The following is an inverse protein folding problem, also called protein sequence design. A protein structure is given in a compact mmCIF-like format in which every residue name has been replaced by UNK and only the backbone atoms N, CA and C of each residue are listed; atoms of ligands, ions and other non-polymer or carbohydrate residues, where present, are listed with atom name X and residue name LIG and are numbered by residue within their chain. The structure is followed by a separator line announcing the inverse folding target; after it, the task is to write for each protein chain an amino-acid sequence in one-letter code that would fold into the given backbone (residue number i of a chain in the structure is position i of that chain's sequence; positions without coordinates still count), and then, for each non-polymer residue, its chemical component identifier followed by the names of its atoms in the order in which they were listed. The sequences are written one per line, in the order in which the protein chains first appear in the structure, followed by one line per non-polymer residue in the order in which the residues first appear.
data_IF_623335563626
#
_entry.id   IF_623335563626
#
_cell.length_a   1.000
_cell.length_b   1.000
_cell.length_c   1.000
_cell.angle_alpha   90.00
_cell.angle_beta   90.00
_cell.angle_gamma   90.00
#
_symmetry.space_group_name_H-M   'P 1'
#
loop_
_entity.id
_entity.type
_entity.pdbx_description
1 polymer ?
#
# COMPACT_ATOMS: atom_id res chain seq x y z
N UNK A 1 -31.92 -41.89 -61.26
CA UNK A 1 -30.65 -41.12 -61.78
C UNK A 1 -30.05 -41.20 -60.18
N UNK A 2 -29.76 -41.48 -59.07
CA UNK A 2 -29.46 -41.50 -57.68
C UNK A 2 -28.01 -40.62 -57.67
N UNK A 3 -27.98 -39.58 -56.84
CA UNK A 3 -26.41 -38.45 -56.31
C UNK A 3 -26.36 -39.20 -55.20
N UNK A 4 -25.24 -39.74 -54.96
CA UNK A 4 -24.28 -40.05 -53.43
C UNK A 4 -24.28 -38.93 -52.75
N UNK A 5 -24.84 -39.19 -51.85
CA UNK A 5 -24.19 -38.55 -50.12
C UNK A 5 -23.25 -38.97 -50.20
N UNK A 6 -22.29 -37.75 -49.84
CA UNK A 6 -21.03 -37.42 -49.00
C UNK A 6 -21.15 -37.44 -47.70
N UNK A 7 -20.65 -38.54 -46.81
CA UNK A 7 -20.59 -38.43 -45.14
C UNK A 7 -19.21 -37.93 -45.13
N UNK A 8 -19.71 -36.52 -44.21
CA UNK A 8 -18.55 -36.18 -43.59
C UNK A 8 -18.32 -36.24 -42.05
N UNK A 9 -17.33 -37.06 -41.54
CA UNK A 9 -17.36 -37.34 -40.23
C UNK A 9 -16.68 -35.90 -39.81
N UNK A 10 -17.65 -35.83 -38.63
CA UNK A 10 -16.86 -34.43 -37.72
C UNK A 10 -16.09 -35.28 -36.45
N UNK A 11 -15.12 -35.33 -36.83
CA UNK A 11 -14.25 -35.68 -35.62
C UNK A 11 -14.39 -34.46 -34.13
N UNK A 12 -14.96 -34.91 -33.54
CA UNK A 12 -15.08 -34.21 -32.06
C UNK A 12 -13.77 -34.87 -31.35
N UNK A 13 -12.67 -33.85 -31.54
CA UNK A 13 -11.64 -33.47 -31.02
C UNK A 13 -12.21 -32.79 -29.18
N UNK A 14 -11.51 -33.91 -28.73
CA UNK A 14 -11.70 -33.98 -27.08
C UNK A 14 -10.15 -32.71 -27.12
N UNK A 15 -10.43 -31.23 -26.93
CA UNK A 15 -9.49 -31.05 -26.18
C UNK A 15 -9.19 -30.87 -24.88
N UNK A 16 -8.22 -32.30 -24.59
CA UNK A 16 -8.17 -31.56 -22.95
C UNK A 16 -7.58 -30.69 -22.23
N UNK A 17 -8.29 -29.31 -21.93
CA UNK A 17 -7.83 -28.71 -21.33
C UNK A 17 -7.35 -29.13 -20.08
N UNK A 18 -5.66 -29.10 -20.03
CA UNK A 18 -4.71 -29.71 -18.94
C UNK A 18 -4.18 -28.07 -17.90
N UNK A 19 -4.94 -28.23 -17.30
CA UNK A 19 -5.12 -27.22 -16.11
C UNK A 19 -3.26 -26.84 -15.59
N UNK A 20 -2.98 -25.64 -16.76
CA UNK A 20 -1.76 -25.16 -16.81
C UNK A 20 -1.51 -24.32 -15.12
N UNK A 21 -0.84 -25.25 -14.19
CA UNK A 21 -0.53 -24.41 -13.28
C UNK A 21 -0.44 -22.82 -13.09
N UNK A 22 -1.24 -21.93 -12.56
CA UNK A 22 -1.46 -20.42 -12.67
C UNK A 22 0.04 -20.36 -12.28
N UNK A 23 1.14 -19.38 -13.06
CA UNK A 23 2.64 -19.28 -13.28
C UNK A 23 2.17 -18.41 -11.69
N UNK A 24 3.25 -19.46 -10.84
CA UNK A 24 3.28 -18.42 -9.45
C UNK A 24 4.21 -16.76 -10.27
N UNK A 25 3.34 -16.09 -9.88
CA UNK A 25 3.77 -14.17 -10.00
C UNK A 25 4.56 -14.12 -8.77
N UNK A 26 5.88 -14.42 -9.34
CA UNK A 26 7.18 -13.74 -9.08
C UNK A 26 6.94 -12.12 -8.65
N UNK A 27 6.26 -12.13 -7.75
CA UNK A 27 6.62 -10.77 -7.09
C UNK A 27 8.13 -10.08 -6.96
N UNK A 28 8.51 -9.19 -8.10
CA UNK A 28 9.84 -8.59 -8.04
C UNK A 28 9.93 -7.87 -6.72
N UNK A 29 11.41 -8.05 -5.95
CA UNK A 29 11.04 -7.45 -4.87
C UNK A 29 11.80 -5.74 -4.95
N UNK A 30 10.96 -5.12 -3.94
CA UNK A 30 11.08 -4.03 -4.14
C UNK A 30 12.32 -3.15 -4.64
N UNK A 31 13.65 -4.08 -4.33
CA UNK A 31 15.33 -3.74 -5.18
C UNK A 31 14.69 -3.95 -6.42
N UNK A 32 14.60 -5.25 -7.09
CA UNK A 32 14.58 -5.63 -8.46
C UNK A 32 13.50 -4.47 -9.23
N UNK A 33 12.58 -4.07 -8.60
CA UNK A 33 11.93 -2.62 -9.42
C UNK A 33 12.44 -1.58 -9.40
N UNK A 34 12.87 -1.09 -8.15
CA UNK A 34 13.78 0.08 -8.19
C UNK A 34 14.95 -0.25 -9.22
N UNK A 35 15.66 -1.01 -9.61
CA UNK A 35 16.73 -1.10 -10.31
C UNK A 35 16.26 -1.13 -12.33
N UNK A 36 15.16 -1.87 -11.93
CA UNK A 36 14.02 -1.71 -13.36
C UNK A 36 14.01 -0.57 -14.19
N UNK A 37 13.67 0.13 -13.27
CA UNK A 37 13.16 1.32 -13.53
C UNK A 37 13.95 2.66 -12.98
N UNK A 38 15.70 2.36 -12.77
CA UNK A 38 16.38 3.24 -12.49
C UNK A 38 16.42 4.44 -11.43
N UNK A 39 15.64 3.87 -10.86
CA UNK A 39 15.51 4.59 -9.05
C UNK A 39 16.54 4.83 -8.45
N UNK A 40 17.44 5.85 -8.47
CA UNK A 40 18.80 5.93 -7.64
C UNK A 40 18.82 6.28 -6.32
N UNK A 41 17.62 6.75 -5.86
CA UNK A 41 17.22 7.33 -4.25
C UNK A 41 16.41 6.30 -3.83
N UNK A 42 16.76 6.05 -2.75
CA UNK A 42 15.79 5.44 -1.43
C UNK A 42 15.79 6.23 -0.32
N UNK A 43 14.36 6.29 0.47
CA UNK A 43 14.29 6.79 1.95
C UNK A 43 12.88 5.83 2.57
N UNK A 44 13.26 5.61 4.22
CA UNK A 44 11.83 5.00 4.54
C UNK A 44 11.99 6.26 5.62
N UNK A 45 9.92 5.55 5.87
CA UNK A 45 9.58 6.42 7.62
C UNK A 45 10.42 5.38 8.57
N UNK A 46 11.28 6.09 9.47
CA UNK A 46 11.58 5.86 10.23
C UNK A 46 10.66 5.32 11.73
N UNK A 47 11.04 3.82 12.26
CA UNK A 47 10.13 3.96 13.33
C UNK A 47 10.81 3.87 14.29
N UNK A 48 10.20 4.02 15.63
CA UNK A 48 10.54 4.10 17.23
C UNK A 48 11.11 2.49 17.57
N UNK A 49 11.40 2.65 18.56
CA UNK A 49 12.34 1.41 19.38
C UNK A 49 11.40 1.03 20.10
N UNK A 50 10.51 1.27 20.39
CA UNK A 50 9.41 1.28 21.67
C UNK A 50 8.27 2.02 21.25
N UNK A 51 6.99 1.17 21.61
CA UNK A 51 5.76 1.48 21.22
C UNK A 51 5.43 2.86 22.37
N UNK A 52 4.74 3.53 21.75
CA UNK A 52 4.57 4.81 22.34
C UNK A 52 3.07 5.14 21.97
N UNK A 53 2.32 6.05 23.26
CA UNK A 53 0.58 6.35 23.15
C UNK A 53 0.65 7.20 22.18
N UNK A 54 -0.51 7.79 22.10
CA UNK A 54 -1.00 8.43 20.68
C UNK A 54 -0.57 9.75 21.09
N UNK A 55 -0.20 10.57 22.18
CA UNK A 55 0.36 12.05 22.46
C UNK A 55 1.76 11.35 21.92
N UNK A 56 2.63 10.40 22.54
CA UNK A 56 4.13 10.08 22.08
C UNK A 56 4.55 9.88 20.57
N UNK A 57 3.24 9.49 19.88
CA UNK A 57 3.10 9.07 18.49
C UNK A 57 3.39 9.97 17.44
N UNK A 58 1.67 10.87 18.10
CA UNK A 58 2.28 12.34 17.53
C UNK A 58 3.56 13.08 17.36
N UNK A 59 3.92 13.06 18.43
CA UNK A 59 5.73 14.30 18.46
C UNK A 59 6.59 12.93 17.77
N UNK A 60 6.76 12.37 17.82
CA UNK A 60 7.59 10.93 17.00
C UNK A 60 7.54 11.37 15.34
N UNK A 61 6.26 10.95 15.20
CA UNK A 61 5.24 11.07 14.04
C UNK A 61 6.17 13.16 13.09
N UNK A 62 5.25 13.78 14.04
CA UNK A 62 5.72 15.12 13.53
C UNK A 62 7.29 15.97 13.35
N UNK A 63 8.06 15.17 14.62
CA UNK A 63 9.29 15.45 14.73
C UNK A 63 10.24 14.42 13.54
N UNK A 64 10.14 13.25 13.08
CA UNK A 64 11.12 12.23 12.33
C UNK A 64 10.23 11.90 10.85
N UNK A 65 9.33 12.33 10.97
CA UNK A 65 9.03 12.20 9.51
C UNK A 65 8.72 13.12 8.79
N UNK A 66 9.28 14.50 8.87
CA UNK A 66 9.47 15.46 7.82
C UNK A 66 7.96 15.44 7.14
N UNK A 67 7.01 15.76 8.04
CA UNK A 67 5.57 15.79 7.36
C UNK A 67 5.24 17.95 6.81
N UNK A 68 4.41 17.21 5.96
CA UNK A 68 3.92 18.85 5.19
C UNK A 68 3.55 19.97 6.22
N UNK A 69 3.62 21.30 6.27
CA UNK A 69 3.23 21.91 7.42
C UNK A 69 3.31 21.48 8.96
N UNK A 70 3.95 20.62 9.46
CA UNK A 70 5.08 19.90 10.78
C UNK A 70 3.69 19.50 11.30
N UNK A 71 3.08 18.88 10.51
CA UNK A 71 1.41 18.29 11.46
C UNK A 71 1.09 16.79 11.10
N UNK A 72 -0.02 16.54 11.49
CA UNK A 72 -0.97 15.32 11.08
C UNK A 72 -2.02 16.14 11.01
N UNK A 73 -2.81 16.29 9.58
CA UNK A 73 -3.77 17.20 9.29
C UNK A 73 -5.25 16.68 10.74
N UNK A 74 -5.35 15.28 10.28
CA UNK A 74 -6.43 14.60 11.28
C UNK A 74 -6.19 13.68 11.67
N UNK A 75 -6.88 12.84 12.91
CA UNK A 75 -6.80 11.44 13.97
C UNK A 75 -5.52 11.35 14.33
N UNK A 76 -4.93 11.79 14.75
CA UNK A 76 -3.65 12.24 15.75
C UNK A 76 -3.79 10.85 16.63
N UNK A 77 -5.40 11.23 17.46
CA UNK A 77 -5.23 10.25 18.55
C UNK A 77 -5.57 9.22 18.00
N UNK A 78 -6.32 8.80 16.69
CA UNK A 78 -6.29 7.18 15.99
C UNK A 78 -4.83 6.68 16.12
N UNK A 79 -3.33 7.28 15.90
CA UNK A 79 -2.02 6.62 15.96
C UNK A 79 -1.93 6.21 16.89
N UNK A 80 -1.11 4.82 17.12
CA UNK A 80 -0.06 4.60 18.06
C UNK A 80 0.97 3.56 17.82
N UNK A 81 1.75 3.78 17.91
CA UNK A 81 2.75 2.67 18.04
C UNK A 81 3.14 1.28 18.88
N UNK A 82 2.64 0.43 18.40
CA UNK A 82 2.40 -0.55 19.41
C UNK A 82 3.18 -2.25 18.99
N UNK A 83 2.69 -3.07 19.76
CA UNK A 83 3.63 -4.14 19.53
C UNK A 83 3.30 -5.03 18.51
N UNK A 84 3.83 -5.72 17.27
CA UNK A 84 3.43 -6.49 16.16
C UNK A 84 2.54 -7.10 16.25
N UNK A 85 1.07 -7.89 16.18
CA UNK A 85 0.03 -8.61 16.74
C UNK A 85 -0.22 -9.54 15.57
N UNK A 86 0.71 -9.48 14.44
CA UNK A 86 0.84 -10.49 13.42
C UNK A 86 2.10 -11.51 13.81
N UNK A 87 2.75 -11.51 14.28
CA UNK A 87 4.33 -12.11 14.65
C UNK A 87 4.17 -13.27 14.81
N UNK A 88 2.95 -14.19 15.20
CA UNK A 88 2.58 -15.65 14.94
C UNK A 88 1.79 -16.08 13.74
N UNK A 89 1.51 -15.11 12.86
CA UNK A 89 0.76 -15.06 11.68
C UNK A 89 1.96 -16.23 10.58
N UNK A 90 3.33 -15.88 10.54
CA UNK A 90 4.00 -16.28 9.66
C UNK A 90 4.41 -17.90 9.89
N UNK A 91 4.02 -18.58 10.88
CA UNK A 91 4.63 -19.71 11.23
C UNK A 91 3.16 -20.82 11.13
N UNK A 92 3.17 -20.69 9.53
CA UNK A 92 2.05 -21.88 9.10
C UNK A 92 3.11 -23.07 8.55
N UNK A 93 4.69 -22.91 8.71
CA UNK A 93 5.35 -24.23 8.73
C UNK A 93 5.57 -24.89 9.83
N UNK A 94 5.47 -26.14 10.08
CA UNK A 94 6.15 -27.22 11.18
C UNK A 94 7.51 -26.82 11.30
N UNK A 95 7.54 -26.24 12.18
CA UNK A 95 9.13 -26.77 13.34
C UNK A 95 8.87 -25.89 14.74
N UNK A 96 9.17 -27.04 15.23
CA UNK A 96 9.15 -26.75 17.42
C UNK A 96 10.36 -26.22 17.19
N UNK A 97 10.22 -25.38 18.69
CA UNK A 97 10.88 -24.54 19.70
C UNK A 97 11.78 -23.18 18.37
N UNK A 98 11.20 -21.97 19.06
CA UNK A 98 11.59 -20.93 19.04
C UNK A 98 12.18 -20.36 20.62
N UNK A 99 13.33 -20.82 20.53
CA UNK A 99 13.73 -20.23 21.98
C UNK A 99 13.17 -18.34 21.89
N UNK A 100 12.89 -17.86 23.14
CA UNK A 100 12.13 -16.23 22.98
C UNK A 100 13.56 -15.34 22.68
N UNK A 101 13.53 -15.20 21.68
CA UNK A 101 14.76 -14.08 21.74
C UNK A 101 14.16 -12.72 22.71
N UNK A 102 14.54 -12.17 23.74
CA UNK A 102 14.80 -11.65 24.51
C UNK A 102 14.33 -10.16 23.84
N UNK A 103 14.51 -9.85 22.86
CA UNK A 103 14.05 -8.59 22.09
C UNK A 103 12.49 -8.74 21.57
N UNK A 104 11.60 -7.69 22.46
CA UNK A 104 10.33 -7.10 21.84
C UNK A 104 10.50 -7.31 20.44
N UNK A 105 9.42 -7.65 19.60
CA UNK A 105 9.07 -7.36 18.22
C UNK A 105 8.83 -5.78 18.13
N UNK A 106 9.49 -5.28 17.15
CA UNK A 106 9.53 -4.28 16.70
C UNK A 106 8.34 -3.30 16.67
N UNK A 107 8.21 -2.07 17.02
CA UNK A 107 6.65 -1.68 16.90
C UNK A 107 6.46 -1.33 15.63
N UNK A 108 4.82 -1.82 15.46
CA UNK A 108 4.10 -1.23 14.17
C UNK A 108 3.05 0.18 14.65
N UNK A 109 3.19 0.86 13.30
CA UNK A 109 2.72 1.85 13.15
C UNK A 109 0.81 1.16 13.14
N UNK A 110 -0.05 1.18 14.32
CA UNK A 110 -1.75 0.82 14.38
C UNK A 110 -2.24 2.79 13.72
N UNK A 111 -3.37 2.14 13.31
CA UNK A 111 -4.21 3.14 13.00
C UNK A 111 -5.69 2.89 13.66
N UNK A 112 -6.52 3.03 14.18
CA UNK A 112 -7.91 2.67 15.08
C UNK A 112 -8.54 3.79 14.01
N UNK A 113 -9.55 2.82 13.50
CA UNK A 113 -10.86 3.24 13.22
C UNK A 113 -12.65 3.02 14.11
N UNK A 114 -12.80 3.79 14.71
CA UNK A 114 -13.52 4.07 15.76
C UNK A 114 -14.77 3.79 15.05
N UNK A 115 -16.44 2.82 16.18
CA UNK A 115 -17.56 2.77 15.21
C UNK A 115 -18.42 3.72 14.42
N UNK A 116 -18.75 3.81 13.48
CA UNK A 116 -19.44 4.87 13.17
C UNK A 116 -18.39 5.82 12.49
N UNK A 117 -17.20 5.84 12.11
CA UNK A 117 -16.15 6.87 11.38
C UNK A 117 -15.96 6.09 9.94
N UNK A 118 -16.14 7.42 9.22
CA UNK A 118 -15.64 7.60 7.75
C UNK A 118 -14.96 8.47 7.33
N UNK A 119 -14.58 9.33 7.58
CA UNK A 119 -13.77 10.43 7.18
C UNK A 119 -13.16 11.31 7.99
N UNK A 120 -12.29 12.58 7.76
CA UNK A 120 -11.95 13.70 8.32
C UNK A 120 -11.44 12.81 9.93
N UNK A 121 -11.60 13.82 11.29
CA UNK A 121 -11.12 13.58 12.62
C UNK A 121 -12.02 12.70 12.62
N UNK A 122 -13.28 11.89 12.06
CA UNK A 122 -13.63 10.97 12.64
C UNK A 122 -13.39 9.24 12.51
N UNK A 123 -12.19 9.33 12.34
CA UNK A 123 -11.51 7.79 12.07
C UNK A 123 -10.34 8.17 11.09
N UNK A 124 -9.52 6.67 11.38
CA UNK A 124 -8.28 6.79 11.07
C UNK A 124 -7.04 8.05 11.23
N UNK A 125 -6.57 8.47 10.10
CA UNK A 125 -5.07 9.44 10.26
C UNK A 125 -5.29 9.71 8.60
N UNK A 126 -4.54 11.19 8.85
CA UNK A 126 -4.27 11.94 7.60
C UNK A 126 -3.03 12.86 7.86
N UNK A 127 -1.85 12.76 7.15
CA UNK A 127 -0.67 13.43 6.73
C UNK A 127 -0.02 13.05 5.37
N UNK A 128 0.73 14.20 5.05
CA UNK A 128 1.50 14.02 4.08
C UNK A 128 3.22 14.19 4.41
N UNK A 129 3.95 13.24 4.50
CA UNK A 129 4.98 12.91 4.35
C UNK A 129 5.83 13.48 3.11
N UNK A 130 6.72 14.66 3.40
CA UNK A 130 7.45 15.41 1.96
C UNK A 130 8.91 14.42 2.22
N UNK A 131 9.32 14.06 1.00
CA UNK A 131 10.54 13.52 0.20
C UNK A 131 11.18 14.62 -0.18
N UNK A 132 11.87 15.50 0.38
CA UNK A 132 12.52 16.80 0.17
C UNK A 132 14.11 15.88 -0.17
N UNK A 133 14.78 15.74 -1.38
CA UNK A 133 15.67 15.06 -1.69
C UNK A 133 16.98 16.37 -1.06
N UNK A 134 17.36 15.06 0.02
CA UNK A 134 18.51 16.10 0.46
C UNK A 134 19.69 16.61 0.15
N UNK A 135 19.75 16.64 -1.60
CA UNK A 135 20.07 17.07 -2.58
C UNK A 135 20.06 18.63 -2.69
N UNK A 136 21.16 19.94 -2.59
CA UNK A 136 20.82 21.08 -2.94
C UNK A 136 21.05 21.37 -3.98
N UNK A 137 19.71 20.56 -5.30
CA UNK A 137 19.69 21.25 -6.77
C UNK A 137 17.93 20.96 -6.67
N UNK A 138 17.28 20.87 -5.68
CA UNK A 138 15.94 20.90 -6.04
C UNK A 138 15.06 19.97 -7.01
N UNK A 139 15.93 18.95 -7.18
CA UNK A 139 15.40 18.32 -8.05
C UNK A 139 13.91 17.46 -7.95
N UNK A 140 13.45 17.83 -8.95
CA UNK A 140 11.72 17.31 -9.22
C UNK A 140 11.90 15.34 -9.53
N UNK A 141 10.96 14.60 -8.57
CA UNK A 141 11.17 13.41 -8.82
C UNK A 141 9.93 13.72 -9.92
N UNK A 142 10.13 12.49 -10.64
CA UNK A 142 9.34 12.55 -12.17
C UNK A 142 9.24 10.58 -11.70
N UNK A 143 9.64 10.13 -11.14
CA UNK A 143 9.22 8.49 -11.10
C UNK A 143 9.50 7.83 -9.29
N UNK A 144 8.56 7.59 -8.89
CA UNK A 144 8.96 7.05 -7.51
C UNK A 144 8.25 5.92 -7.19
N UNK A 145 8.98 4.81 -6.25
CA UNK A 145 8.35 3.62 -6.07
C UNK A 145 7.81 3.47 -4.19
N UNK A 146 6.65 3.46 -4.18
CA UNK A 146 5.93 3.57 -2.36
C UNK A 146 5.96 1.99 -2.40
N UNK A 147 6.62 1.45 -1.35
CA UNK A 147 6.07 0.15 -0.68
C UNK A 147 5.85 0.57 1.09
N UNK A 148 4.96 -0.27 1.23
CA UNK A 148 4.48 -0.77 2.50
C UNK A 148 3.74 -2.09 3.01
N UNK A 149 3.92 -2.22 4.03
CA UNK A 149 3.24 -3.61 4.86
C UNK A 149 2.38 -3.24 5.27
N UNK A 150 1.01 -3.40 4.84
CA UNK A 150 -0.30 -3.42 5.45
C UNK A 150 -1.04 -5.10 6.08
N UNK A 151 -1.04 -4.94 7.30
CA UNK A 151 -2.11 -5.78 8.20
C UNK A 151 -3.66 -5.58 8.39
N UNK A 152 -4.78 -6.58 8.27
CA UNK A 152 -5.79 -6.39 8.72
C UNK A 152 -5.96 -6.82 10.13
N UNK A 153 -6.74 -6.77 10.99
CA UNK A 153 -7.24 -7.02 12.09
C UNK A 153 -8.21 -8.72 11.65
N UNK A 154 -8.20 -9.93 12.03
CA UNK A 154 -9.16 -10.82 11.41
C UNK A 154 -10.50 -10.53 11.63
N UNK A 155 -11.12 -9.33 12.49
CA UNK A 155 -12.50 -9.19 12.43
C UNK A 155 -12.67 -7.87 11.98
N UNK A 156 -12.00 -7.14 11.12
CA UNK A 156 -11.96 -6.19 10.68
C UNK A 156 -12.83 -5.97 9.66
N UNK A 157 -13.94 -4.78 9.91
CA UNK A 157 -15.12 -4.82 9.21
C UNK A 157 -15.17 -3.84 7.69
N UNK A 158 -15.08 -4.29 6.63
CA UNK A 158 -14.45 -3.77 5.42
C UNK A 158 -15.84 -3.07 4.94
N UNK A 159 -16.74 -3.09 5.54
CA UNK A 159 -17.85 -2.45 5.09
C UNK A 159 -18.37 -1.86 3.55
N UNK A 160 -17.68 -0.65 3.29
CA UNK A 160 -18.10 -0.36 1.98
C UNK A 160 -16.33 -0.17 1.02
N UNK A 161 -15.54 -0.18 1.98
CA UNK A 161 -13.92 0.45 1.25
C UNK A 161 -13.59 1.24 2.17
N UNK A 162 -12.16 2.02 2.19
CA UNK A 162 -11.69 2.97 2.41
C UNK A 162 -10.70 2.95 1.97
N UNK A 163 -9.17 4.14 2.68
CA UNK A 163 -8.56 4.98 1.87
C UNK A 163 -7.14 4.23 2.55
N UNK A 164 -6.33 3.60 1.64
CA UNK A 164 -4.46 3.52 2.09
C UNK A 164 -3.53 4.26 1.63
N UNK A 165 -2.37 4.73 2.08
CA UNK A 165 -1.66 5.41 1.44
C UNK A 165 -1.18 5.44 -0.10
N UNK A 166 -0.59 6.80 -0.49
CA UNK A 166 -0.32 6.60 -1.18
C UNK A 166 0.40 7.94 -2.40
N UNK A 167 0.89 7.66 -2.75
CA UNK A 167 2.24 8.61 -3.79
C UNK A 167 0.77 10.28 -3.72
N UNK A 168 1.48 11.31 -4.29
CA UNK A 168 0.88 12.43 -4.57
C UNK A 168 2.09 13.57 -5.02
N UNK A 169 1.66 14.65 -5.74
CA UNK A 169 2.54 14.96 -6.35
C UNK A 169 2.06 16.76 -7.63
N UNK A 170 2.72 17.22 -7.66
CA UNK A 170 2.61 18.53 -8.56
C UNK A 170 2.25 19.51 -7.39
N UNK A 171 2.11 20.97 -8.17
CA UNK A 171 2.26 21.85 -7.45
C UNK A 171 1.48 22.49 -6.61
N UNK A 172 0.38 21.56 -6.34
CA UNK A 172 -1.11 21.98 -5.38
C UNK A 172 -0.84 21.57 -4.11
N UNK A 173 0.16 21.73 -3.01
CA UNK A 173 -0.30 21.38 -1.56
C UNK A 173 -0.88 21.29 -1.11
N UNK A 174 -1.90 21.25 -1.49
CA UNK A 174 -3.30 21.25 -0.65
C UNK A 174 -4.90 20.49 -1.49
N UNK A 175 -4.15 20.11 -2.87
CA UNK A 175 -5.23 19.84 -3.83
C UNK A 175 -5.27 18.49 -3.80
N UNK A 176 -5.69 17.79 -4.80
CA UNK A 176 -6.37 16.68 -5.45
C UNK A 176 -6.49 15.16 -4.56
N UNK A 177 -7.77 15.98 -3.55
CA UNK A 177 -8.05 15.04 -2.41
C UNK A 177 -9.59 15.73 -2.24
N UNK A 178 -10.45 15.01 -1.66
CA UNK A 178 -11.71 15.59 -0.91
C UNK A 178 -12.82 16.21 -2.15
N UNK A 179 -13.12 15.68 -3.18
CA UNK A 179 -13.47 16.28 -4.05
C UNK A 179 -12.60 17.75 -5.04
N UNK A 180 -11.80 18.24 -4.74
CA UNK A 180 -10.97 18.98 -5.18
C UNK A 180 -10.34 18.30 -6.51
N UNK A 181 -10.55 18.14 -8.22
CA UNK A 181 -10.02 16.97 -8.95
C UNK A 181 -8.42 17.92 -9.69
N UNK A 182 -7.88 17.15 -9.86
CA UNK A 182 -6.50 17.22 -11.02
C UNK A 182 -7.41 17.79 -12.05
N UNK A 183 -6.82 18.88 -12.82
CA UNK A 183 -6.93 19.59 -13.83
C UNK A 183 -5.90 19.29 -14.49
N UNK A 184 -4.69 18.17 -14.88
CA UNK A 184 -3.32 17.90 -15.65
C UNK A 184 -2.72 18.57 -15.58
N UNK A 185 -2.38 19.81 -14.53
CA UNK A 185 -1.16 20.42 -14.54
C UNK A 185 -1.39 20.54 -12.60
N UNK A 186 -2.09 20.59 -12.31
CA UNK A 186 -2.34 21.52 -10.61
C UNK A 186 -1.68 20.33 -9.95
N UNK A 187 -2.09 18.74 -10.32
CA UNK A 187 -2.07 17.83 -8.95
C UNK A 187 -1.97 16.84 -9.49
N UNK A 188 -1.40 14.99 -9.06
CA UNK A 188 -2.00 14.30 -8.81
C UNK A 188 -2.06 13.42 -7.71
N UNK A 189 -2.61 12.28 -7.44
CA UNK A 189 -2.83 11.48 -6.14
C UNK A 189 -2.99 9.82 -6.78
N UNK A 190 -2.58 8.97 -6.13
CA UNK A 190 -2.52 7.43 -6.15
C UNK A 190 -2.78 6.57 -5.35
N UNK A 191 -3.56 6.99 -4.09
CA UNK A 191 -3.79 6.44 -3.42
C UNK A 191 -4.72 5.40 -3.90
N UNK A 192 -4.52 4.06 -3.21
CA UNK A 192 -5.04 2.35 -2.99
C UNK A 192 -6.22 2.56 -2.23
N UNK A 193 -7.29 1.73 -2.36
CA UNK A 193 -8.30 1.84 -2.13
C UNK A 193 -8.65 0.02 -1.29
N UNK A 194 -9.29 0.09 -0.15
CA UNK A 194 -10.14 -1.12 0.06
C UNK A 194 -10.96 -1.48 -0.59
N UNK A 195 -12.08 -2.29 -0.62
CA UNK A 195 -13.62 -2.39 -0.80
C UNK A 195 -14.17 -3.66 -0.36
N UNK A 196 -15.51 -3.72 -0.07
CA UNK A 196 -16.12 -4.70 0.33
C UNK A 196 -15.40 -6.26 0.18
N UNK A 197 -15.29 -6.96 1.48
CA UNK A 197 -14.38 -8.20 1.72
C UNK A 197 -12.69 -8.15 1.62
N UNK A 198 -12.74 -7.44 1.56
CA UNK A 198 -10.78 -7.36 1.32
C UNK A 198 -10.26 -6.74 -0.29
N UNK A 199 -11.44 -6.75 -1.38
CA UNK A 199 -10.95 -6.59 -2.59
C UNK A 199 -9.76 -5.14 -2.26
N UNK A 200 -9.13 -5.14 -3.26
CA UNK A 200 -8.12 -3.54 -3.44
C UNK A 200 -8.36 -2.91 -4.57
N UNK A 201 -8.93 -1.71 -4.56
CA UNK A 201 -9.21 -0.82 -6.02
C UNK A 201 -7.91 0.05 -6.07
N UNK A 202 -7.49 0.09 -7.20
CA UNK A 202 -6.17 0.76 -7.65
C UNK A 202 -5.77 0.23 -8.49
N UNK A 203 -4.52 0.49 -9.03
CA UNK A 203 -3.89 -0.14 -10.15
C UNK A 203 -3.12 -1.13 -9.01
N UNK A 204 -3.49 -2.37 -9.31
CA UNK A 204 -2.91 -3.36 -8.80
C UNK A 204 -1.85 -3.91 -8.83
N UNK A 205 -0.74 -3.99 -8.62
CA UNK A 205 0.57 -4.46 -7.77
C UNK A 205 1.00 -3.78 -6.69
N UNK A 206 1.76 -4.43 -5.50
CA UNK A 206 1.88 -3.75 -4.86
C UNK A 206 3.46 -3.15 -4.58
N UNK A 207 3.86 -2.01 -5.70
CA UNK A 207 4.83 -1.26 -6.02
C UNK A 207 3.87 -0.49 -7.35
N UNK A 208 3.70 0.88 -6.34
CA UNK A 208 3.00 1.71 -7.31
C UNK A 208 4.26 2.25 -7.85
N UNK A 209 4.38 2.64 -9.37
CA UNK A 209 5.51 2.97 -10.35
C UNK A 209 4.95 4.10 -10.75
N UNK A 210 4.80 5.05 -10.96
CA UNK A 210 4.42 6.69 -11.41
C UNK A 210 5.73 7.06 -11.89
N UNK A 211 5.41 7.06 -13.70
CA UNK A 211 5.50 7.64 -14.69
C UNK A 211 5.37 9.19 -15.15
N UNK A 212 5.61 9.68 -14.72
CA UNK A 212 5.18 11.24 -15.06
C UNK A 212 5.94 12.22 -15.77
N UNK A 213 5.61 12.09 -17.18
CA UNK A 213 6.07 12.92 -17.70
C UNK A 213 5.27 14.37 -17.74
N UNK A 214 5.95 15.56 -17.37
CA UNK A 214 5.08 16.67 -16.81
C UNK A 214 5.69 17.90 -18.21
#
# INVERSE_FOLDING_TARGET
MMHPLAFWAVCFGIFSVEATSQPKVLIASPAALASQYALTTSTSLAFPTATLAPSDTEDFIVSSWNLNAERIEYGSADLAFVPDPFTNASSSTTSSAATASSTPPSPVLRVTYPSGSYSHDTGGAQFYALWNASNSTGAQFTSMLLTYEVAFDSDFDWVKGGKLPGLRGGADAYGCSGGQRANGSNCFSTRVMWRPEGEGEGMSRSCLLLYGAF
#
